data_IF_399284263340
#
_entry.id   IF_399284263340
#
_cell.length_a   1.000
_cell.length_b   1.000
_cell.length_c   1.000
_cell.angle_alpha   90.00
_cell.angle_beta   90.00
_cell.angle_gamma   90.00
#
_symmetry.space_group_name_H-M   'P 1'
#
loop_
_entity.id
_entity.type
_entity.pdbx_description
1 polymer ?
#
# COMPACT_ATOMS: atom_id res chain seq x y z
N UNK A 1 -7.58 13.29 33.25
CA UNK A 1 -7.48 13.90 31.67
C UNK A 1 -6.12 13.02 31.02
N UNK A 2 -6.46 11.84 30.30
CA UNK A 2 -5.56 10.94 29.85
C UNK A 2 -5.01 11.56 28.22
N UNK A 3 -3.78 12.08 28.51
CA UNK A 3 -3.33 12.61 27.17
C UNK A 3 -2.62 11.75 27.11
N UNK A 4 -3.20 10.50 26.01
CA UNK A 4 -2.68 9.56 25.00
C UNK A 4 -1.23 10.34 24.42
N UNK A 5 0.34 9.58 25.11
CA UNK A 5 1.07 10.19 23.91
C UNK A 5 1.12 9.65 22.60
N UNK A 6 1.42 10.06 21.40
CA UNK A 6 1.68 9.63 19.91
C UNK A 6 2.40 8.46 20.08
N UNK A 7 2.22 7.57 18.89
CA UNK A 7 3.01 6.16 19.40
C UNK A 7 4.54 6.68 18.42
N UNK A 8 5.47 6.47 19.90
CA UNK A 8 6.86 6.59 19.82
C UNK A 8 7.41 6.14 18.22
N UNK A 9 8.35 6.57 17.36
CA UNK A 9 8.95 5.33 16.44
C UNK A 9 9.43 4.16 17.41
N UNK A 10 9.36 3.54 16.85
CA UNK A 10 9.67 1.83 17.50
C UNK A 10 11.07 1.77 16.99
N UNK A 11 12.24 1.25 17.81
CA UNK A 11 13.49 1.83 17.33
C UNK A 11 13.90 0.50 16.55
N UNK A 12 14.94 0.15 15.68
CA UNK A 12 15.98 -0.57 15.17
C UNK A 12 14.90 -1.91 14.13
N UNK A 13 13.47 -1.73 14.45
CA UNK A 13 13.37 -2.79 13.63
C UNK A 13 11.87 -2.48 12.86
N UNK A 14 12.21 -1.26 12.07
CA UNK A 14 11.12 -0.73 11.13
C UNK A 14 10.87 -1.55 10.54
N UNK A 15 9.49 -1.51 9.19
CA UNK A 15 8.81 -2.12 8.17
C UNK A 15 9.60 -1.78 7.31
N UNK A 16 9.57 -2.03 5.95
CA UNK A 16 10.20 -2.06 4.71
C UNK A 16 9.44 -2.02 3.67
N UNK A 17 9.81 -1.32 2.68
CA UNK A 17 9.14 -1.36 1.46
C UNK A 17 10.20 -1.84 0.09
N UNK A 18 10.20 -3.06 -0.29
CA UNK A 18 11.09 -3.27 -1.77
C UNK A 18 10.59 -3.13 -2.89
N UNK A 19 11.51 -1.99 -3.35
CA UNK A 19 11.20 -2.67 -5.29
C UNK A 19 11.87 -3.74 -5.82
N UNK A 20 11.08 -4.92 -6.21
CA UNK A 20 11.82 -6.21 -7.01
C UNK A 20 12.64 -5.67 -8.01
N UNK A 21 12.72 -6.53 -8.82
CA UNK A 21 13.33 -6.42 -9.91
C UNK A 21 12.37 -6.30 -11.09
N UNK A 22 11.61 -6.81 -11.01
CA UNK A 22 9.79 -6.64 -11.67
C UNK A 22 9.28 -5.22 -11.57
N UNK A 23 9.64 -4.55 -11.25
CA UNK A 23 9.39 -3.28 -10.30
C UNK A 23 8.09 -3.36 -9.52
N UNK A 24 8.02 -4.57 -9.17
CA UNK A 24 6.48 -4.72 -7.77
C UNK A 24 7.36 -3.79 -6.64
N UNK A 25 6.18 -3.39 -5.88
CA UNK A 25 6.34 -3.31 -4.89
C UNK A 25 5.83 -3.89 -3.54
N UNK A 26 6.63 -4.80 -2.73
CA UNK A 26 6.51 -5.45 -1.68
C UNK A 26 6.46 -5.19 0.02
N UNK A 27 5.85 -5.42 0.63
CA UNK A 27 5.54 -4.95 1.87
C UNK A 27 5.93 -5.40 3.21
N UNK A 28 7.15 -5.48 4.06
CA UNK A 28 7.50 -6.40 5.16
C UNK A 28 7.99 -5.28 5.98
N UNK A 29 7.15 -6.58 7.44
CA UNK A 29 7.20 -5.43 8.73
C UNK A 29 8.88 -5.53 9.39
N UNK A 30 8.91 -6.26 9.00
CA UNK A 30 10.63 -6.35 9.71
C UNK A 30 11.64 -7.11 8.82
N UNK A 31 13.18 -6.66 9.05
CA UNK A 31 14.14 -6.96 7.96
C UNK A 31 14.29 -8.75 8.16
N UNK A 32 13.61 -9.08 9.31
CA UNK A 32 14.01 -10.31 9.51
C UNK A 32 13.11 -11.50 8.47
N UNK A 33 11.40 -10.45 8.14
CA UNK A 33 10.57 -11.07 7.33
C UNK A 33 11.15 -10.97 5.76
N UNK A 34 12.13 -10.19 5.64
CA UNK A 34 12.24 -9.26 4.44
C UNK A 34 13.66 -10.41 3.74
N UNK A 35 14.65 -10.63 4.81
CA UNK A 35 15.83 -11.61 4.18
C UNK A 35 15.26 -12.69 4.23
N UNK A 36 13.86 -13.40 4.40
CA UNK A 36 13.41 -14.79 4.40
C UNK A 36 12.93 -14.82 3.10
N UNK A 37 12.68 -13.59 2.50
CA UNK A 37 12.33 -13.78 1.11
C UNK A 37 12.69 -13.92 0.18
N UNK A 38 14.15 -13.57 0.13
CA UNK A 38 15.12 -13.25 -0.68
C UNK A 38 16.26 -13.73 -0.93
N UNK A 39 16.88 -14.82 -2.08
CA UNK A 39 17.25 -15.82 -2.64
C UNK A 39 18.77 -15.39 -3.37
N UNK A 40 18.34 -14.23 -3.97
CA UNK A 40 19.52 -13.49 -4.20
C UNK A 40 19.02 -12.28 -4.41
N UNK A 41 20.79 -11.04 -4.50
CA UNK A 41 20.77 -9.79 -4.15
C UNK A 41 20.39 -8.89 -5.09
N UNK A 42 20.36 -9.48 -6.36
CA UNK A 42 19.06 -8.97 -7.55
C UNK A 42 17.74 -8.54 -7.68
N UNK A 43 17.32 -9.60 -6.51
CA UNK A 43 15.75 -9.40 -6.54
C UNK A 43 15.47 -8.24 -6.35
N UNK A 44 16.25 -7.45 -5.62
CA UNK A 44 15.72 -6.60 -4.69
C UNK A 44 16.38 -4.91 -5.02
N UNK A 45 15.76 -4.65 -6.32
CA UNK A 45 16.26 -3.60 -6.86
C UNK A 45 16.37 -2.16 -5.78
N UNK A 46 15.54 -2.31 -4.72
CA UNK A 46 15.67 -0.92 -4.01
C UNK A 46 14.76 -1.20 -2.81
N UNK A 47 15.48 -1.20 -1.38
CA UNK A 47 14.32 -1.37 -0.55
C UNK A 47 14.27 0.01 0.87
N UNK A 48 13.36 0.67 1.25
CA UNK A 48 13.15 1.82 1.50
C UNK A 48 12.93 1.28 3.07
N UNK A 49 12.85 2.28 4.17
CA UNK A 49 12.35 2.37 5.54
C UNK A 49 11.12 3.86 5.38
N UNK A 50 10.79 3.88 6.64
CA UNK A 50 9.88 4.93 6.52
C UNK A 50 10.45 5.80 6.76
N UNK A 51 11.81 6.75 7.09
CA UNK A 51 12.37 7.46 7.07
C UNK A 51 12.59 7.59 5.63
N UNK A 52 12.36 6.85 4.22
CA UNK A 52 12.49 7.51 3.23
C UNK A 52 14.32 6.71 2.53
N UNK A 53 14.41 6.32 3.64
CA UNK A 53 16.11 5.60 3.76
C UNK A 53 16.19 4.67 2.69
N UNK A 54 17.25 4.42 1.40
CA UNK A 54 17.20 3.53 0.74
C UNK A 54 18.66 2.32 1.27
N UNK A 55 18.41 1.18 1.24
CA UNK A 55 19.04 0.26 1.49
C UNK A 55 19.49 -1.13 -0.19
N UNK A 56 20.33 -1.54 -0.04
CA UNK A 56 20.58 -3.26 -1.12
C UNK A 56 20.64 -4.35 -0.25
N UNK A 57 20.36 -5.00 -0.22
CA UNK A 57 20.92 -6.70 -0.27
C UNK A 57 22.69 -6.61 -0.66
N UNK A 58 23.10 -7.42 0.35
CA UNK A 58 24.20 -7.66 -0.26
C UNK A 58 24.72 -9.19 0.58
N UNK A 59 25.52 -9.95 0.24
CA UNK A 59 25.96 -10.93 0.72
C UNK A 59 27.18 -10.62 1.84
N UNK A 60 26.95 -11.33 3.00
CA UNK A 60 28.21 -11.28 4.24
C UNK A 60 29.54 -12.03 3.61
N UNK A 61 30.39 -12.29 4.46
CA UNK A 61 31.59 -12.87 4.25
C UNK A 61 31.37 -14.30 4.24
N UNK A 62 30.28 -14.89 4.71
CA UNK A 62 29.91 -16.00 4.62
C UNK A 62 28.65 -16.48 4.08
N UNK A 63 28.27 -15.90 3.17
CA UNK A 63 27.40 -15.73 1.92
C UNK A 63 25.98 -15.65 2.41
N UNK A 64 26.00 -15.27 3.14
CA UNK A 64 24.56 -14.97 4.21
C UNK A 64 23.95 -13.72 3.48
N UNK A 65 22.23 -13.50 3.08
CA UNK A 65 21.84 -12.60 2.98
C UNK A 65 21.89 -11.62 3.85
N UNK A 66 22.01 -10.50 3.64
CA UNK A 66 22.27 -9.41 4.92
C UNK A 66 21.79 -7.86 4.00
N UNK A 67 21.36 -6.71 5.03
CA UNK A 67 20.60 -5.70 4.14
C UNK A 67 22.13 -5.05 4.44
N UNK A 68 22.77 -4.47 3.21
CA UNK A 68 23.50 -3.41 3.44
C UNK A 68 23.41 -2.04 3.95
N UNK A 69 24.39 -0.98 4.10
CA UNK A 69 24.37 0.60 4.93
C UNK A 69 23.52 0.93 4.30
N UNK A 70 22.65 1.99 4.81
CA UNK A 70 21.96 3.44 4.44
C UNK A 70 22.83 3.62 3.35
N UNK A 71 22.13 4.10 2.20
CA UNK A 71 22.73 4.49 1.06
C UNK A 71 22.12 5.84 0.88
N UNK A 72 21.23 6.61 1.39
CA UNK A 72 20.69 7.94 1.53
C UNK A 72 18.76 8.16 1.10
N UNK A 73 18.73 9.39 0.79
CA UNK A 73 16.81 9.41 0.90
C UNK A 73 17.10 8.91 -0.55
N UNK A 74 15.66 8.06 -0.73
CA UNK A 74 15.00 7.92 -1.70
C UNK A 74 14.73 9.50 -3.01
N UNK A 75 14.98 9.21 -4.13
CA UNK A 75 14.46 10.09 -4.80
C UNK A 75 12.72 10.73 -4.95
N UNK A 76 12.29 11.66 -4.76
CA UNK A 76 11.00 11.98 -4.59
C UNK A 76 10.67 11.33 -6.29
N UNK A 77 11.10 12.13 -6.94
CA UNK A 77 10.35 12.04 -8.75
C UNK A 77 10.42 9.99 -9.15
N UNK A 78 11.98 9.37 -8.77
CA UNK A 78 11.94 8.47 -9.28
C UNK A 78 10.90 7.29 -8.67
N UNK A 79 10.59 7.51 -7.44
CA UNK A 79 9.67 6.51 -6.22
C UNK A 79 8.40 7.32 -6.80
N UNK A 80 7.88 8.20 -7.48
CA UNK A 80 6.37 8.89 -7.62
C UNK A 80 6.22 7.92 -9.21
N UNK A 81 7.42 8.09 -9.86
CA UNK A 81 7.49 7.22 -11.02
C UNK A 81 7.29 6.18 -11.11
N UNK A 82 8.18 5.32 -10.33
CA UNK A 82 8.17 3.84 -10.27
C UNK A 82 7.05 3.04 -9.55
N UNK A 83 6.00 3.75 -8.85
CA UNK A 83 5.13 3.56 -8.40
C UNK A 83 3.79 3.81 -9.48
N UNK A 84 4.09 4.43 -10.22
CA UNK A 84 2.95 4.61 -10.78
C UNK A 84 2.70 3.70 -12.02
N UNK A 85 4.21 3.11 -12.43
CA UNK A 85 4.74 2.36 -13.22
C UNK A 85 4.51 1.19 -12.79
N UNK A 86 4.67 0.79 -11.32
CA UNK A 86 3.87 -1.04 -10.42
C UNK A 86 2.36 -0.82 -10.57
N UNK A 87 1.70 0.39 -10.71
CA UNK A 87 0.19 -0.04 -11.04
C UNK A 87 -0.45 -0.10 -12.12
N UNK A 88 0.75 0.24 -13.29
CA UNK A 88 0.44 -0.19 -14.56
C UNK A 88 0.70 -1.71 -14.95
N UNK A 89 1.93 -1.51 -14.86
CA UNK A 89 2.47 -3.40 -14.59
C UNK A 89 1.49 -4.09 -13.95
N UNK A 90 1.22 -4.25 -12.82
CA UNK A 90 0.62 -5.12 -11.70
C UNK A 90 -0.50 -4.06 -11.21
N UNK A 91 -1.38 -4.24 -12.03
CA UNK A 91 -2.78 -3.45 -11.22
C UNK A 91 -3.38 -4.34 -10.49
N UNK A 92 -3.19 -5.67 -10.19
CA UNK A 92 -3.82 -6.59 -9.06
C UNK A 92 -2.63 -6.13 -7.93
N UNK A 93 -1.80 -6.55 -7.75
CA UNK A 93 -0.91 -5.89 -6.35
C UNK A 93 -0.80 -4.62 -6.08
N UNK A 94 -1.59 -3.46 -6.85
CA UNK A 94 -1.52 -2.21 -6.21
C UNK A 94 -2.72 -1.51 -6.64
N UNK A 95 -3.75 -2.03 -6.27
CA UNK A 95 -5.55 -2.07 -6.96
C UNK A 95 -5.58 -0.58 -5.71
N UNK A 96 -5.20 -0.18 -4.66
CA UNK A 96 -5.27 1.03 -4.01
C UNK A 96 -4.74 2.07 -4.61
N UNK A 97 -5.50 3.06 -5.18
CA UNK A 97 -5.19 4.07 -5.64
C UNK A 97 -5.17 5.63 -5.26
N UNK A 98 -4.02 5.97 -4.01
CA UNK A 98 -4.28 6.96 -3.77
C UNK A 98 -3.61 8.11 -4.43
N UNK A 99 -4.48 9.43 -3.88
CA UNK A 99 -4.15 10.55 -4.61
C UNK A 99 -2.77 11.20 -4.56
N UNK A 100 -2.21 11.73 -5.19
CA UNK A 100 -1.05 12.01 -5.76
C UNK A 100 -0.22 12.98 -4.44
N UNK A 101 0.78 12.18 -4.10
CA UNK A 101 1.19 13.10 -2.72
C UNK A 101 2.23 14.47 -3.05
N UNK A 102 2.13 15.66 -1.96
CA UNK A 102 2.52 16.64 -2.42
C UNK A 102 4.17 16.46 -2.52
N UNK A 103 4.53 15.33 -1.85
CA UNK A 103 6.37 15.49 -1.11
C UNK A 103 6.26 13.66 -0.60
N UNK A 104 7.66 13.52 -0.64
CA UNK A 104 8.73 12.74 -0.41
C UNK A 104 8.24 11.85 0.97
N UNK A 105 7.84 12.78 2.03
CA UNK A 105 7.38 12.37 2.95
C UNK A 105 5.92 11.67 3.37
N UNK A 106 4.86 12.19 2.16
CA UNK A 106 3.66 11.78 2.31
C UNK A 106 3.65 10.98 1.07
N UNK A 107 3.96 10.68 -0.17
CA UNK A 107 4.42 9.57 -1.09
C UNK A 107 4.91 8.56 0.16
N UNK A 108 5.94 8.68 0.68
CA UNK A 108 6.36 7.25 1.65
C UNK A 108 5.29 6.55 2.68
N UNK A 109 4.90 7.85 3.25
CA UNK A 109 3.89 7.44 4.06
C UNK A 109 2.54 6.58 3.88
N UNK A 110 2.27 6.99 2.25
CA UNK A 110 1.21 6.62 1.92
C UNK A 110 1.28 5.37 0.75
N UNK A 111 2.73 5.19 0.86
CA UNK A 111 2.98 3.53 -0.18
C UNK A 111 2.84 2.38 0.86
N UNK A 112 3.37 3.23 2.27
CA UNK A 112 3.39 1.87 3.01
C UNK A 112 2.00 1.93 3.59
N UNK A 113 1.22 2.48 3.60
CA UNK A 113 -0.20 2.43 4.26
C UNK A 113 -0.92 1.32 3.32
N UNK A 114 -0.30 1.57 2.05
CA UNK A 114 -1.39 1.36 0.85
C UNK A 114 -1.15 -0.08 0.56
N UNK A 115 0.67 -0.19 1.16
CA UNK A 115 0.96 -1.77 1.02
C UNK A 115 0.57 -3.22 1.61
N UNK A 116 0.52 -2.19 3.13
CA UNK A 116 0.01 -3.10 4.44
C UNK A 116 -1.96 -3.32 3.97
N UNK A 117 -2.06 -2.48 3.78
CA UNK A 117 -3.95 -2.63 3.44
C UNK A 117 -4.20 -4.20 2.48
N UNK A 118 -3.12 -3.30 1.40
CA UNK A 118 -3.34 -5.39 0.38
C UNK A 118 -3.21 -6.03 0.80
N UNK A 119 -1.74 -6.19 1.50
CA UNK A 119 -1.24 -7.89 2.15
C UNK A 119 -2.61 -8.14 3.23
N UNK A 120 -3.41 -7.27 3.42
CA UNK A 120 -4.47 -7.80 3.88
C UNK A 120 -4.84 -8.56 5.31
N UNK A 121 -3.47 -8.67 6.38
CA UNK A 121 -3.40 -9.57 7.66
C UNK A 121 -3.26 -8.95 8.52
N UNK A 122 -2.90 -7.72 9.22
CA UNK A 122 -2.68 -7.11 10.18
C UNK A 122 -3.74 -6.74 11.42
N UNK A 123 -4.77 -7.09 12.01
CA UNK A 123 -5.53 -6.85 12.76
C UNK A 123 -5.75 -5.78 13.74
N UNK A 124 -4.43 -5.11 13.41
CA UNK A 124 -4.36 -4.07 14.44
C UNK A 124 -4.38 -2.79 13.71
N UNK A 125 -4.40 -2.98 12.08
CA UNK A 125 -4.72 -2.08 11.00
C UNK A 125 -6.22 -1.39 11.84
N UNK A 126 -7.26 -1.83 11.97
CA UNK A 126 -8.44 -1.44 12.08
C UNK A 126 -9.39 -2.37 10.76
N UNK A 127 -10.74 -1.57 10.79
CA UNK A 127 -12.00 -1.90 10.07
C UNK A 127 -12.18 -1.27 8.73
N UNK A 128 -11.88 -1.66 7.49
CA UNK A 128 -12.74 -1.20 6.28
C UNK A 128 -13.95 -0.81 7.16
N UNK A 129 -14.64 0.20 6.38
CA UNK A 129 -15.88 0.68 6.48
C UNK A 129 -16.68 0.91 4.88
N UNK A 130 -17.56 0.41 4.63
CA UNK A 130 -18.36 0.32 3.47
C UNK A 130 -20.17 0.80 3.20
N UNK A 131 -20.33 2.27 2.43
CA UNK A 131 -21.47 2.61 2.48
C UNK A 131 -21.73 1.95 1.23
N UNK A 132 -23.07 1.14 0.92
CA UNK A 132 -23.74 0.64 0.11
C UNK A 132 -25.44 1.24 0.12
N UNK A 133 -25.63 2.22 -0.14
CA UNK A 133 -26.66 2.98 -0.43
C UNK A 133 -27.46 3.41 0.77
N UNK A 134 -26.43 3.87 1.84
CA UNK A 134 -26.94 4.32 3.31
C UNK A 134 -26.99 3.40 4.51
N UNK A 135 -26.69 2.23 3.49
CA UNK A 135 -26.05 1.20 4.86
C UNK A 135 -24.78 0.66 5.26
N UNK A 136 -24.28 1.02 6.07
CA UNK A 136 -22.58 0.62 6.60
C UNK A 136 -22.52 -0.15 6.99
N UNK A 137 -21.69 -0.85 6.33
CA UNK A 137 -21.03 -2.23 6.84
C UNK A 137 -19.43 -2.39 7.49
N UNK A 138 -18.60 -3.09 7.63
CA UNK A 138 -17.17 -3.40 8.20
C UNK A 138 -16.70 -4.41 7.99
N UNK A 139 -15.74 -4.30 7.62
CA UNK A 139 -14.59 -5.42 6.91
C UNK A 139 -13.51 -5.56 7.43
N UNK A 140 -12.96 -6.69 7.40
CA UNK A 140 -11.41 -7.03 8.41
C UNK A 140 -10.19 -6.77 7.02
N UNK A 141 -10.21 -7.10 5.68
CA UNK A 141 -9.39 -7.27 5.15
C UNK A 141 -9.76 -6.59 3.66
N UNK A 142 -9.14 -6.03 2.70
CA UNK A 142 -9.51 -5.52 1.29
C UNK A 142 -10.13 -6.95 0.58
N UNK A 143 -9.85 -7.94 0.84
CA UNK A 143 -10.52 -9.07 0.42
C UNK A 143 -11.67 -9.38 0.78
N UNK A 144 -11.99 -9.19 1.90
CA UNK A 144 -13.50 -9.10 1.94
C UNK A 144 -14.82 -8.00 1.79
N UNK A 145 -14.44 -6.41 1.53
CA UNK A 145 -14.75 -6.14 0.54
C UNK A 145 -14.90 -6.60 -0.87
N UNK A 146 -13.84 -7.08 -1.95
CA UNK A 146 -14.12 -7.72 -2.61
C UNK A 146 -14.65 -8.06 -2.62
N UNK A 147 -15.40 -9.44 -1.82
CA UNK A 147 -16.40 -10.43 -1.89
C UNK A 147 -17.57 -10.23 -1.84
N UNK A 148 -17.63 -8.81 -1.20
CA UNK A 148 -18.97 -8.18 -0.74
C UNK A 148 -19.32 -7.14 -1.98
N UNK A 149 -18.18 -6.80 -2.75
CA UNK A 149 -18.62 -6.05 -4.04
C UNK A 149 -18.51 -6.66 -5.21
N UNK A 150 -18.39 -8.11 -5.32
CA UNK A 150 -18.58 -9.08 -5.99
C UNK A 150 -19.75 -8.95 -6.66
N UNK A 151 -19.88 -8.63 -8.04
CA UNK A 151 -21.41 -8.87 -8.77
C UNK A 151 -22.06 -7.72 -8.68
N UNK A 152 -21.37 -6.63 -7.89
CA UNK A 152 -22.35 -5.45 -7.73
C UNK A 152 -22.76 -4.24 -8.99
N UNK A 153 -23.67 -4.12 -9.59
CA UNK A 153 -23.79 -3.14 -10.73
C UNK A 153 -23.50 -2.01 -10.49
N UNK A 154 -23.67 -1.61 -9.03
CA UNK A 154 -24.12 -0.48 -9.42
C UNK A 154 -22.57 0.70 -8.14
N UNK A 155 -20.98 -0.02 -8.33
CA UNK A 155 -20.03 0.40 -8.07
C UNK A 155 -19.95 1.76 -7.86
N UNK A 156 -20.54 3.05 -8.76
CA UNK A 156 -20.39 4.18 -8.31
C UNK A 156 -21.05 4.95 -7.52
N UNK A 157 -22.24 4.05 -6.56
CA UNK A 157 -23.17 5.00 -5.54
C UNK A 157 -22.01 4.33 -4.53
N UNK A 158 -21.23 3.46 -4.20
CA UNK A 158 -20.43 2.70 -3.45
C UNK A 158 -19.13 3.58 -2.91
N UNK A 159 -18.98 3.97 -1.57
CA UNK A 159 -17.85 4.19 -1.00
C UNK A 159 -17.21 3.50 -0.25
N UNK A 160 -15.72 3.79 0.00
CA UNK A 160 -15.47 2.11 0.55
C UNK A 160 -14.24 3.20 1.55
N UNK A 161 -14.04 2.87 3.09
CA UNK A 161 -13.21 3.80 3.51
C UNK A 161 -12.40 3.28 4.07
N UNK A 162 -11.01 3.30 4.07
CA UNK A 162 -9.91 2.40 4.98
C UNK A 162 -9.94 2.90 6.06
N UNK A 163 -8.95 1.59 6.99
CA UNK A 163 -8.78 2.32 8.65
C UNK A 163 -7.63 3.56 8.73
N UNK A 164 -6.92 4.27 7.83
CA UNK A 164 -6.11 5.10 8.24
C UNK A 164 -7.43 6.28 7.76
N UNK A 165 -8.75 6.27 7.59
CA UNK A 165 -9.98 7.44 7.55
C UNK A 165 -9.97 7.75 5.63
N UNK A 166 -9.14 7.08 4.36
CA UNK A 166 -9.11 7.38 3.51
C UNK A 166 -10.30 7.17 2.67
N UNK A 167 -11.15 7.65 1.79
CA UNK A 167 -12.05 7.56 1.02
C UNK A 167 -12.02 6.72 -0.48
N UNK A 168 -12.35 5.70 -0.85
CA UNK A 168 -12.37 5.17 -1.82
C UNK A 168 -13.78 4.99 -2.95
N UNK A 169 -13.46 5.11 -4.13
CA UNK A 169 -14.47 4.35 -5.12
C UNK A 169 -14.00 3.34 -5.73
N UNK A 170 -14.88 2.58 -5.75
CA UNK A 170 -14.58 0.97 -6.65
C UNK A 170 -14.71 1.08 -7.58
N UNK A 171 -13.99 0.57 -8.42
CA UNK A 171 -13.64 0.74 -10.19
C UNK A 171 -13.18 -0.97 -10.48
N UNK A 172 -13.98 -1.39 -11.52
CA UNK A 172 -14.24 -2.90 -12.14
C UNK A 172 -13.11 -2.54 -12.99
N UNK A 173 -12.52 -3.61 -13.22
CA UNK A 173 -11.36 -3.91 -14.24
C UNK A 173 -12.05 -5.56 -15.15
N UNK A 174 -11.96 -5.51 -16.06
CA UNK A 174 -12.24 -6.39 -17.21
C UNK A 174 -10.99 -7.26 -17.17
N UNK A 175 -10.50 -8.83 -16.80
CA UNK A 175 -9.29 -9.72 -17.21
C UNK A 175 -9.39 -9.67 -18.97
N UNK A 176 -10.35 -10.19 -19.08
CA UNK A 176 -10.66 -10.43 -21.13
C UNK A 176 -12.59 -10.28 -21.28
N UNK A 177 -12.31 -9.57 -22.21
CA UNK A 177 -13.75 -9.05 -23.04
C UNK A 177 -14.54 -10.17 -23.25
N UNK A 178 -14.17 -11.81 -23.74
CA UNK A 178 -14.49 -12.40 -23.76
C UNK A 178 -14.96 -13.65 -22.97
N UNK A 179 -14.83 -13.83 -21.63
CA UNK A 179 -14.65 -14.24 -20.66
C UNK A 179 -15.42 -13.46 -19.42
N UNK A 180 -16.67 -12.82 -19.76
CA UNK A 180 -17.53 -12.01 -18.82
C UNK A 180 -17.65 -11.69 -17.22
N UNK A 181 -16.61 -12.54 -17.00
CA UNK A 181 -16.70 -12.92 -14.94
C UNK A 181 -15.18 -12.85 -14.57
N UNK A 182 -14.22 -12.67 -15.34
CA UNK A 182 -12.83 -12.70 -15.31
C UNK A 182 -12.19 -11.16 -14.64
N UNK A 183 -12.09 -10.43 -14.00
CA UNK A 183 -12.05 -9.17 -13.31
C UNK A 183 -10.92 -8.91 -12.47
N UNK A 184 -11.19 -7.55 -11.86
CA UNK A 184 -10.37 -7.23 -10.33
C UNK A 184 -11.30 -6.24 -10.32
N UNK A 185 -11.41 -5.97 -8.60
CA UNK A 185 -11.92 -4.54 -8.25
C UNK A 185 -9.90 -3.97 -8.44
N UNK A 186 -9.95 -1.67 -8.29
CA UNK A 186 -9.41 -1.11 -8.05
C UNK A 186 -10.03 -0.37 -7.05
N UNK A 187 -9.39 0.47 -6.17
CA UNK A 187 -10.03 1.45 -5.46
C UNK A 187 -9.10 2.70 -5.54
N UNK A 188 -9.94 3.69 -6.38
CA UNK A 188 -9.49 5.38 -6.76
C UNK A 188 -10.10 5.99 -5.85
N UNK A 189 -8.80 6.63 -4.74
CA UNK A 189 -9.30 7.88 -3.56
C UNK A 189 -10.05 8.98 -4.48
N UNK A 190 -10.88 9.06 -3.63
CA UNK A 190 -12.00 10.65 -3.83
C UNK A 190 -11.21 11.56 -2.87
N UNK A 191 -10.41 12.47 -3.58
CA UNK A 191 -10.16 13.31 -2.45
C UNK A 191 -11.14 14.24 -1.85
N UNK A 192 -10.92 13.92 -0.11
CA UNK A 192 -11.70 14.57 0.84
C UNK A 192 -11.54 16.46 0.05
N UNK A 193 -12.76 16.85 0.01
CA UNK A 193 -13.19 18.07 -0.52
C UNK A 193 -13.27 18.88 0.39
N UNK A 194 -11.91 19.23 1.32
CA UNK A 194 -11.65 20.21 2.24
C UNK A 194 -13.27 21.25 2.39
N UNK A 195 -13.89 21.28 3.03
CA UNK A 195 -15.38 22.18 3.39
C UNK A 195 -14.37 23.15 3.85
N UNK A 196 -14.20 24.17 3.08
CA UNK A 196 -13.99 26.02 3.11
C UNK A 196 -14.95 25.73 4.47
N UNK A 197 -14.86 26.06 5.50
CA UNK A 197 -15.17 26.53 6.42
C UNK A 197 -15.77 28.01 6.48
N UNK A 198 -16.39 28.80 5.64
CA UNK A 198 -16.87 30.22 5.68
C UNK A 198 -16.99 30.25 6.99
N UNK A 199 -16.20 31.00 7.96
CA UNK A 199 -16.66 31.71 9.00
C UNK A 199 -16.09 33.34 8.91
#
# INVERSE_FOLDING_TARGET
>A
MDATAPPRPSGAGGDFVVVEDSGEFSYYRSKEALLADFEYVGEARCIIDRSATTYRLEMDENRHMRMGPPLGSVEFHWLRQSLADARDVHPEGHRLQRADAAGLAGLVAGLFETLQLERGTDAELGLWSLDLDGLATRRNALADVDHLLAGNDRLETVRVTDPFGHEYRPVWHPKHRHLGHAGFLSYVEVPVRRRTRGG
#
